data_IF_966587555042
#
_entry.id   IF_966587555042
#
_cell.length_a   1.000
_cell.length_b   1.000
_cell.length_c   1.000
_cell.angle_alpha   90.00
_cell.angle_beta   90.00
_cell.angle_gamma   90.00
#
_symmetry.space_group_name_H-M   'P 1'
#
loop_
_entity.id
_entity.type
_entity.pdbx_description
1 polymer ?
#
# COMPACT_ATOMS: atom_id res chain seq x y z
N UNK A 1 -11.47 1.19 30.24
CA UNK A 1 -10.86 2.70 30.08
C UNK A 1 -9.56 2.87 30.17
N UNK A 2 -8.29 3.03 29.38
CA UNK A 2 -7.25 3.43 29.57
C UNK A 2 -6.80 4.42 29.28
N UNK A 3 -5.82 5.56 30.18
CA UNK A 3 -5.49 6.69 30.12
C UNK A 3 -4.67 6.76 29.85
N UNK A 4 -3.92 7.36 28.96
CA UNK A 4 -2.13 7.31 28.65
C UNK A 4 -1.66 9.48 28.80
N UNK A 5 -0.93 9.24 29.66
CA UNK A 5 -0.24 10.60 30.06
C UNK A 5 1.04 10.55 29.27
N UNK A 6 1.63 11.24 28.35
CA UNK A 6 2.70 11.65 27.92
C UNK A 6 3.55 13.09 28.64
N UNK A 7 4.81 12.52 29.08
CA UNK A 7 5.33 13.55 30.25
C UNK A 7 5.92 14.45 29.35
N UNK A 8 6.39 14.05 27.50
CA UNK A 8 7.05 14.76 26.97
C UNK A 8 6.99 14.75 25.41
N UNK A 9 6.25 15.47 25.07
CA UNK A 9 6.09 15.47 22.86
C UNK A 9 7.56 16.00 22.36
N UNK A 10 7.78 15.80 21.01
CA UNK A 10 8.71 16.39 20.53
C UNK A 10 8.63 17.49 20.21
N UNK A 11 7.28 18.00 19.98
CA UNK A 11 6.67 19.94 19.32
C UNK A 11 7.10 20.05 20.77
N UNK A 12 6.91 21.24 20.63
CA UNK A 12 6.41 22.44 21.37
C UNK A 12 5.04 22.69 21.51
N UNK A 13 4.37 21.56 22.64
CA UNK A 13 2.90 21.55 23.04
C UNK A 13 2.59 20.86 24.21
N UNK A 14 2.07 21.07 25.11
CA UNK A 14 1.60 20.61 25.91
C UNK A 14 0.99 19.37 26.08
N UNK A 15 1.43 18.20 26.33
CA UNK A 15 0.79 16.81 26.00
C UNK A 15 -0.98 16.58 26.62
N UNK A 16 -1.80 16.45 26.01
CA UNK A 16 -2.92 16.50 26.03
C UNK A 16 -2.58 14.93 26.78
N UNK A 17 -4.02 14.15 26.91
CA UNK A 17 -4.36 12.77 27.74
C UNK A 17 -4.71 12.37 26.36
N UNK A 18 -4.03 10.88 26.13
CA UNK A 18 -5.03 10.04 25.15
C UNK A 18 -5.78 8.78 25.61
N UNK A 19 -7.12 8.77 25.59
CA UNK A 19 -7.95 7.72 26.26
C UNK A 19 -8.07 6.66 25.17
N UNK A 20 -7.77 5.41 25.72
CA UNK A 20 -7.64 4.09 24.63
C UNK A 20 -9.37 3.30 25.41
N UNK A 21 -10.04 2.44 24.39
CA UNK A 21 -10.81 2.55 24.98
C UNK A 21 -10.62 0.73 24.57
N UNK A 22 -11.42 -0.50 25.44
CA UNK A 22 -10.78 -1.42 25.15
C UNK A 22 -12.22 -2.52 25.75
N UNK A 23 -12.57 -3.78 25.06
CA UNK A 23 -13.84 -4.80 25.40
C UNK A 23 -13.15 -5.79 26.29
N UNK A 24 -11.81 -5.60 26.55
CA UNK A 24 -11.07 -6.97 27.40
C UNK A 24 -11.51 -6.80 28.98
N UNK A 25 -11.78 -7.55 29.45
CA UNK A 25 -11.67 -7.63 31.20
C UNK A 25 -10.81 -8.11 31.58
N UNK A 26 -10.44 -8.24 33.11
CA UNK A 26 -9.49 -8.41 33.75
C UNK A 26 -7.91 -7.94 33.10
N UNK A 27 -7.88 -6.68 32.96
CA UNK A 27 -6.62 -6.44 32.21
C UNK A 27 -5.23 -5.99 32.93
N UNK A 28 -4.12 -7.09 32.80
CA UNK A 28 -3.19 -7.39 33.55
C UNK A 28 -1.91 -6.36 33.08
N UNK A 29 -1.28 -6.49 33.71
CA UNK A 29 0.14 -5.57 32.96
C UNK A 29 0.68 -6.00 31.82
N UNK A 30 0.67 -7.34 31.31
CA UNK A 30 1.08 -7.78 30.27
C UNK A 30 0.31 -7.21 28.93
N UNK A 31 -0.87 -7.22 29.01
CA UNK A 31 -2.28 -7.05 28.09
C UNK A 31 -2.34 -5.38 28.37
N UNK A 32 -2.15 -4.57 29.22
CA UNK A 32 -1.59 -3.17 29.24
C UNK A 32 -0.91 -2.67 28.08
N UNK A 33 0.71 -3.37 28.70
CA UNK A 33 1.75 -2.94 27.63
C UNK A 33 1.50 -3.45 26.09
N UNK A 34 0.86 -4.27 25.70
CA UNK A 34 0.29 -4.96 24.37
C UNK A 34 -0.60 -4.50 23.43
N UNK A 35 -1.68 -3.33 24.56
CA UNK A 35 -2.51 -2.56 24.06
C UNK A 35 -2.03 -1.09 23.63
N UNK A 36 -1.01 -0.77 24.78
CA UNK A 36 0.00 0.42 24.52
C UNK A 36 0.37 0.16 23.49
N UNK A 37 1.23 -0.94 22.95
CA UNK A 37 2.62 -1.09 21.65
C UNK A 37 1.22 -1.30 20.40
N UNK A 38 0.38 -2.24 20.70
CA UNK A 38 0.02 -1.54 19.52
C UNK A 38 -0.71 -0.55 19.35
N UNK A 39 -1.35 0.61 20.02
CA UNK A 39 -1.76 1.93 19.82
C UNK A 39 -0.25 2.55 19.32
N UNK A 40 0.83 2.71 19.57
CA UNK A 40 1.95 3.14 18.82
C UNK A 40 2.00 3.10 17.56
N UNK A 41 2.03 1.38 17.35
CA UNK A 41 2.12 1.10 16.04
C UNK A 41 0.87 1.43 14.96
N UNK A 42 0.19 2.33 15.56
CA UNK A 42 -1.38 2.33 14.78
C UNK A 42 -1.04 3.41 13.13
N UNK A 43 0.33 4.22 13.34
CA UNK A 43 0.66 4.85 12.14
C UNK A 43 1.30 3.63 11.29
N UNK A 44 1.63 2.88 11.61
CA UNK A 44 2.48 2.05 10.58
C UNK A 44 1.54 1.14 9.43
N UNK A 45 0.43 1.51 9.66
CA UNK A 45 -0.67 1.37 8.81
C UNK A 45 -1.05 2.29 7.42
N UNK A 46 -0.52 3.72 7.83
CA UNK A 46 -0.24 4.94 6.94
C UNK A 46 0.97 4.47 5.97
N UNK A 47 1.90 3.77 6.54
CA UNK A 47 2.95 4.13 5.91
C UNK A 47 2.81 2.57 5.17
N UNK A 48 2.23 1.03 5.63
CA UNK A 48 1.82 -0.14 4.79
C UNK A 48 1.25 0.69 3.41
N UNK A 49 -0.17 1.15 3.51
CA UNK A 49 -0.98 1.49 2.49
C UNK A 49 -0.35 2.60 1.77
N UNK A 50 0.82 4.07 1.88
CA UNK A 50 2.18 4.56 1.28
C UNK A 50 2.77 3.47 0.36
N UNK A 51 2.92 2.24 0.99
CA UNK A 51 4.11 1.18 0.64
C UNK A 51 3.71 0.41 -0.85
N UNK A 52 2.01 0.06 -0.50
CA UNK A 52 1.78 -0.71 -1.49
C UNK A 52 1.25 0.29 -2.70
N UNK A 53 0.78 1.17 -2.50
CA UNK A 53 0.26 2.40 -3.50
C UNK A 53 1.68 2.95 -4.06
N UNK A 54 3.07 3.07 -3.55
CA UNK A 54 3.83 4.16 -4.31
C UNK A 54 5.15 3.06 -4.54
N UNK A 55 5.00 2.39 -3.94
CA UNK A 55 6.05 0.96 -4.74
C UNK A 55 5.62 -0.38 -4.90
N UNK A 56 4.41 -0.76 -4.80
CA UNK A 56 4.32 -1.79 -5.29
C UNK A 56 3.29 -1.52 -6.39
N UNK A 57 2.57 -0.58 -6.31
CA UNK A 57 1.99 -0.17 -7.74
C UNK A 57 0.56 -0.69 -7.43
N UNK A 58 0.30 -0.64 -6.20
CA UNK A 58 -1.04 -0.92 -6.04
C UNK A 58 -2.24 0.01 -6.87
N UNK A 59 -2.03 1.35 -7.00
CA UNK A 59 -3.09 2.24 -7.90
C UNK A 59 -2.52 2.26 -9.32
N UNK A 60 -1.11 1.82 -9.50
CA UNK A 60 -0.52 1.78 -10.81
C UNK A 60 -1.72 1.14 -12.26
N UNK A 61 -2.53 0.36 -12.23
CA UNK A 61 -3.18 -0.63 -13.17
C UNK A 61 -4.29 0.47 -13.06
N UNK A 62 -4.99 0.80 -14.49
CA UNK A 62 -6.35 1.50 -14.85
C UNK A 62 -7.45 0.12 -14.80
N UNK A 63 -7.28 -0.82 -14.28
CA UNK A 63 -8.23 -1.42 -14.88
C UNK A 63 -9.36 -1.42 -14.14
N UNK A 64 -10.68 -1.54 -15.22
CA UNK A 64 -12.25 -0.66 -15.69
C UNK A 64 -12.75 -1.82 -15.03
N UNK A 65 -12.69 -3.06 -14.68
CA UNK A 65 -13.62 -4.08 -13.82
C UNK A 65 -13.40 -4.36 -12.31
N UNK A 66 -13.99 -4.85 -11.92
CA UNK A 66 -13.83 -4.97 -10.34
C UNK A 66 -13.21 -6.30 -9.77
N UNK A 67 -13.85 -7.05 -10.53
CA UNK A 67 -12.73 -8.26 -10.00
C UNK A 67 -11.58 -8.53 -10.15
N UNK A 68 -11.10 -7.55 -11.96
CA UNK A 68 -9.36 -7.43 -11.59
C UNK A 68 -9.07 -6.35 -10.99
N UNK A 69 -9.70 -5.73 -10.29
CA UNK A 69 -9.21 -4.83 -9.47
C UNK A 69 -9.01 -5.57 -7.88
N UNK A 70 -9.93 -6.57 -7.48
CA UNK A 70 -9.81 -7.38 -6.02
C UNK A 70 -8.66 -8.48 -6.56
N UNK A 71 -8.48 -9.20 -7.73
CA UNK A 71 -7.57 -9.86 -8.29
C UNK A 71 -6.28 -9.10 -8.07
N UNK A 72 -6.06 -8.13 -8.51
CA UNK A 72 -4.85 -7.38 -8.16
C UNK A 72 -4.48 -6.54 -7.12
N UNK A 73 -5.56 -6.48 -6.15
CA UNK A 73 -5.45 -6.64 -4.65
C UNK A 73 -4.72 -7.72 -3.89
N UNK A 74 -4.82 -8.81 -4.68
CA UNK A 74 -4.65 -10.01 -4.08
C UNK A 74 -2.93 -9.98 -4.28
N UNK A 75 -2.86 -9.82 -5.75
CA UNK A 75 -0.88 -9.32 -5.77
C UNK A 75 -0.55 -8.91 -5.42
N UNK A 76 -1.01 -7.29 -4.96
CA UNK A 76 -0.19 -6.88 -4.10
C UNK A 76 -0.07 -7.37 -2.24
N UNK A 77 -1.15 -7.77 -2.15
CA UNK A 77 -0.90 -8.67 -0.70
C UNK A 77 -0.04 -9.62 -0.86
N UNK A 78 0.44 -10.68 -2.22
CA UNK A 78 0.40 -11.86 -1.83
C UNK A 78 2.32 -11.15 -1.81
N UNK A 79 2.56 -10.21 -2.52
CA UNK A 79 3.88 -9.52 -2.88
C UNK A 79 4.85 -8.99 -1.53
N UNK A 80 3.72 -8.27 -1.06
CA UNK A 80 4.19 -7.70 0.41
C UNK A 80 3.75 -8.96 1.42
N UNK A 81 3.67 -10.00 1.28
CA UNK A 81 3.83 -11.18 2.19
C UNK A 81 5.26 -11.98 1.34
N UNK A 82 5.31 -11.79 0.48
CA UNK A 82 6.23 -12.61 -0.09
C UNK A 82 7.83 -11.71 0.38
N UNK A 83 7.77 -10.22 1.19
CA UNK A 83 8.70 -9.74 1.23
C UNK A 83 8.83 -10.28 2.65
N UNK A 84 7.72 -10.11 3.12
CA UNK A 84 7.84 -10.10 4.69
C UNK A 84 8.68 -11.69 5.03
N UNK A 85 8.31 -12.49 4.26
CA UNK A 85 8.99 -13.68 4.55
C UNK A 85 10.68 -14.04 3.86
N UNK A 86 10.56 -13.21 3.09
CA UNK A 86 12.05 -13.29 2.49
C UNK A 86 13.23 -12.35 3.24
N UNK A 87 12.64 -12.00 4.22
CA UNK A 87 13.43 -10.83 5.48
C UNK A 87 14.27 -11.33 5.83
N UNK A 88 14.41 -12.69 6.51
CA UNK A 88 15.61 -13.26 6.40
C UNK A 88 17.07 -13.27 5.72
N UNK A 89 16.37 -13.77 4.51
CA UNK A 89 17.51 -14.38 3.46
C UNK A 89 17.84 -13.15 2.99
N UNK A 90 16.94 -12.08 3.11
CA UNK A 90 17.78 -10.63 2.55
C UNK A 90 18.98 -10.22 3.03
N UNK A 91 19.95 -9.49 2.25
CA UNK A 91 21.36 -8.81 2.52
C UNK A 91 20.90 -7.26 2.33
N UNK A 92 21.36 -6.61 3.74
CA UNK A 92 20.93 -5.43 3.70
C UNK A 92 21.55 -4.65 2.93
N UNK A 93 20.91 -4.31 1.38
CA UNK A 93 21.39 -3.68 0.76
C UNK A 93 20.99 -1.94 1.31
N UNK A 94 22.45 -1.22 1.24
CA UNK A 94 21.86 0.32 1.96
C UNK A 94 22.74 1.52 1.26
N UNK A 95 21.47 2.31 0.86
CA UNK A 95 22.32 3.76 0.62
C UNK A 95 23.41 4.18 1.49
N UNK A 96 24.01 4.94 1.01
CA UNK A 96 25.35 5.59 2.17
C UNK A 96 25.00 6.67 3.24
N UNK A 97 23.65 6.54 3.13
CA UNK A 97 23.44 7.75 4.34
C UNK A 97 22.18 6.74 5.24
N UNK A 98 22.31 5.28 4.40
CA UNK A 98 21.37 4.77 5.56
C UNK A 98 21.81 3.64 6.56
N UNK A 99 21.24 4.26 7.84
CA UNK A 99 21.96 3.42 8.93
C UNK A 99 21.77 1.38 8.86
N UNK A 100 22.92 1.26 9.50
CA UNK A 100 22.43 -0.10 9.05
C UNK A 100 21.06 -0.72 10.24
N UNK A 101 20.48 -1.88 9.34
CA UNK A 101 19.73 -2.84 10.04
C UNK A 101 20.04 -3.97 10.90
N UNK A 102 19.19 -4.15 11.80
CA UNK A 102 19.75 -5.19 12.81
C UNK A 102 19.18 -6.62 11.70
N UNK A 103 19.80 -7.79 11.67
CA UNK A 103 19.48 -8.81 11.03
C UNK A 103 17.78 -9.60 11.55
N UNK A 104 17.59 -9.56 10.21
CA UNK A 104 15.69 -10.27 10.35
C UNK A 104 14.97 -8.92 10.94
N UNK A 105 15.35 -7.67 11.09
CA UNK A 105 14.73 -6.78 11.22
C UNK A 105 14.78 -5.52 10.15
N UNK A 106 15.03 -6.17 9.04
CA UNK A 106 14.80 -5.77 7.55
C UNK A 106 13.14 -4.98 7.48
N UNK A 107 13.07 -3.79 7.02
CA UNK A 107 11.93 -3.62 6.26
C UNK A 107 11.49 -3.73 5.20
N UNK A 108 9.97 -4.23 4.35
CA UNK A 108 9.96 -4.60 3.23
C UNK A 108 10.02 -3.98 2.43
N UNK A 109 10.49 -2.47 2.21
CA UNK A 109 11.05 -1.68 1.52
C UNK A 109 12.76 -2.23 1.02
N UNK A 110 13.53 -2.32 2.28
CA UNK A 110 14.99 -2.95 2.04
C UNK A 110 15.06 -4.05 1.86
N UNK A 111 14.01 -5.10 2.09
CA UNK A 111 13.98 -6.46 1.43
C UNK A 111 13.91 -6.54 -0.33
N UNK A 112 12.83 -5.00 -0.64
CA UNK A 112 12.58 -5.40 -2.30
C UNK A 112 13.83 -4.46 -2.67
N UNK A 113 14.81 -4.08 -2.09
CA UNK A 113 16.07 -3.56 -2.65
C UNK A 113 17.18 -4.13 -2.74
N UNK A 114 17.06 -5.68 -1.96
CA UNK A 114 17.86 -6.96 -2.38
C UNK A 114 17.35 -8.14 -2.91
N UNK A 115 15.60 -8.09 -2.98
CA UNK A 115 15.06 -8.97 -3.48
C UNK A 115 15.56 -9.59 -5.49
N UNK A 116 15.69 -8.74 -6.05
CA UNK A 116 16.47 -8.61 -7.46
C UNK A 116 17.52 -10.09 -7.38
N UNK A 117 18.55 -9.98 -6.06
CA UNK A 117 19.73 -10.70 -6.01
C UNK A 117 19.11 -12.10 -5.35
N UNK A 118 17.97 -11.85 -4.18
CA UNK A 118 17.60 -12.77 -3.89
C UNK A 118 16.89 -14.25 -4.51
N UNK A 119 16.17 -13.40 -5.97
CA UNK A 119 15.52 -13.80 -7.10
C UNK A 119 16.40 -14.82 -7.75
N UNK A 120 17.88 -14.15 -8.17
CA UNK A 120 18.75 -14.79 -9.05
C UNK A 120 18.91 -16.21 -8.27
N UNK A 121 19.55 -16.36 -7.43
CA UNK A 121 19.89 -17.48 -6.01
C UNK A 121 18.63 -18.10 -5.98
N UNK A 122 17.41 -18.22 -5.54
CA UNK A 122 16.46 -19.04 -5.41
C UNK A 122 16.13 -20.36 -6.43
N UNK A 123 16.07 -21.31 -6.25
CA UNK A 123 15.49 -22.64 -6.75
C UNK A 123 14.83 -22.36 -7.99
N UNK A 124 14.99 -22.77 -8.92
CA UNK A 124 13.91 -22.58 -10.29
C UNK A 124 12.79 -24.05 -9.92
N UNK A 125 11.46 -23.39 -9.29
CA UNK A 125 10.49 -24.15 -8.72
C UNK A 125 9.45 -24.14 -10.29
N UNK A 126 9.19 -23.47 -10.87
CA UNK A 126 8.59 -23.57 -11.79
C UNK A 126 9.16 -24.15 -13.72
N UNK A 127 8.68 -24.82 -14.37
CA UNK A 127 9.31 -25.17 -15.16
C UNK A 127 9.38 -24.44 -16.28
N UNK A 128 10.26 -24.70 -17.89
CA UNK A 128 10.27 -23.53 -18.69
C UNK A 128 8.79 -23.63 -19.07
N UNK A 129 8.79 -22.12 -19.49
CA UNK A 129 7.42 -22.19 -19.99
C UNK A 129 7.26 -22.95 -21.34
N UNK A 130 5.87 -23.50 -21.89
CA UNK A 130 5.89 -24.07 -23.21
C UNK A 130 5.92 -23.04 -24.14
N UNK A 131 6.97 -23.43 -25.20
CA UNK A 131 7.17 -22.69 -26.19
C UNK A 131 5.88 -22.60 -26.74
N UNK A 132 5.32 -20.91 -27.19
CA UNK A 132 4.46 -20.59 -27.87
C UNK A 132 4.76 -19.73 -29.21
N UNK A 133 4.00 -20.12 -29.66
CA UNK A 133 4.06 -19.10 -31.11
C UNK A 133 3.37 -18.04 -31.30
N UNK A 134 3.88 -16.30 -31.59
CA UNK A 134 2.53 -15.95 -31.75
C UNK A 134 1.41 -16.25 -32.58
N UNK A 135 0.53 -16.09 -31.97
CA UNK A 135 -1.08 -16.49 -33.23
C UNK A 135 -0.61 -15.63 -34.20
N UNK A 136 -1.87 -16.42 -35.73
CA UNK A 136 -1.28 -16.01 -36.66
C UNK A 136 -1.60 -14.31 -36.98
N UNK A 137 -1.63 -13.38 -36.57
CA UNK A 137 -1.19 -12.49 -36.14
C UNK A 137 -3.21 -11.64 -36.91
N UNK A 138 -3.52 -11.11 -36.79
CA UNK A 138 -4.73 -10.20 -38.27
C UNK A 138 -4.06 -10.79 -39.31
N UNK A 139 -5.18 -11.14 -40.19
CA UNK A 139 -5.30 -11.53 -41.46
C UNK A 139 -4.90 -10.23 -42.55
N UNK A 140 -3.93 -10.14 -43.43
CA UNK A 140 -3.49 -9.35 -44.25
C UNK A 140 -4.97 -8.45 -44.93
N UNK A 141 -4.92 -7.21 -44.98
CA UNK A 141 -6.36 -6.69 -45.54
C UNK A 141 -7.57 -6.62 -44.48
N UNK A 142 -7.85 -6.97 -43.52
CA UNK A 142 -8.53 -7.04 -42.65
C UNK A 142 -8.53 -6.01 -41.99
N UNK A 143 -9.45 -4.76 -41.79
CA UNK A 143 -10.15 -3.81 -41.27
C UNK A 143 -10.36 -4.25 -39.59
N UNK A 144 -10.35 -3.56 -38.88
CA UNK A 144 -10.38 -3.84 -37.34
C UNK A 144 -12.64 -3.24 -37.77
N UNK A 145 -13.01 -3.92 -37.79
CA UNK A 145 -14.51 -3.95 -37.51
C UNK A 145 -15.19 -3.41 -36.29
N UNK A 146 -14.86 -4.30 -35.05
CA UNK A 146 -15.37 -4.33 -34.04
C UNK A 146 -14.17 -3.09 -33.39
N UNK A 147 -14.84 -1.69 -33.59
CA UNK A 147 -14.41 -1.27 -32.56
C UNK A 147 -14.45 -1.12 -31.04
N UNK A 148 -13.70 -0.86 -30.00
CA UNK A 148 -13.45 -0.78 -28.65
C UNK A 148 -14.51 0.06 -28.19
N UNK A 149 -15.38 0.06 -27.31
CA UNK A 149 -16.14 0.40 -26.39
C UNK A 149 -15.12 1.69 -26.02
N UNK A 150 -15.60 3.03 -26.08
CA UNK A 150 -14.90 4.22 -26.11
C UNK A 150 -16.00 4.56 -24.85
N UNK A 151 -15.48 4.29 -23.92
CA UNK A 151 -16.32 4.85 -22.01
C UNK A 151 -15.79 5.95 -22.34
N UNK A 152 -16.63 7.25 -21.97
CA UNK A 152 -16.23 8.63 -21.91
C UNK A 152 -15.35 8.47 -20.23
N UNK A 153 -14.23 8.84 -20.13
CA UNK A 153 -13.63 8.88 -18.97
C UNK A 153 -13.90 9.62 -18.11
N UNK A 154 -15.19 9.62 -17.62
CA UNK A 154 -16.06 10.43 -16.80
C UNK A 154 -15.34 11.74 -16.65
N UNK A 155 -15.98 12.89 -17.26
CA UNK A 155 -14.77 14.35 -17.05
C UNK A 155 -14.92 14.65 -15.29
N UNK A 156 -14.14 14.83 -14.39
CA UNK A 156 -14.05 15.47 -12.88
C UNK A 156 -14.38 16.69 -13.62
N UNK A 157 -15.87 16.72 -12.95
CA UNK A 157 -16.00 18.03 -12.59
C UNK A 157 -14.86 19.04 -11.86
N UNK A 158 -14.49 20.19 -12.69
CA UNK A 158 -13.68 21.29 -12.10
C UNK A 158 -13.60 20.94 -10.73
N UNK A 159 -12.95 20.76 -9.66
CA UNK A 159 -13.21 21.17 -8.00
C UNK A 159 -13.23 22.97 -7.90
N UNK A 160 -14.04 23.43 -7.78
CA UNK A 160 -14.13 24.59 -6.97
C UNK A 160 -12.53 24.99 -6.22
N UNK A 161 -11.51 26.15 -6.79
CA UNK A 161 -10.12 26.43 -6.81
C UNK A 161 -10.37 26.65 -4.89
N UNK A 162 -11.16 27.08 -4.37
CA UNK A 162 -11.69 28.10 -2.56
C UNK A 162 -13.12 27.52 -2.46
N UNK A 163 -13.12 27.62 -1.17
CA UNK A 163 -13.74 27.29 -0.22
C UNK A 163 -15.14 28.27 -0.50
N UNK A 164 -15.00 29.57 -1.00
CA UNK A 164 -15.98 30.29 -0.82
C UNK A 164 -16.47 30.47 -2.19
N UNK A 165 -15.50 29.78 -3.34
CA UNK A 165 -16.37 29.50 -4.92
C UNK A 165 -17.44 28.25 -4.21
N UNK A 166 -17.21 27.78 -3.69
CA UNK A 166 -18.11 25.88 -3.19
C UNK A 166 -19.36 26.42 -2.54
N UNK A 167 -19.19 27.54 -1.61
CA UNK A 167 -20.39 28.43 -0.86
C UNK A 167 -20.97 28.84 -1.92
N UNK A 168 -20.34 30.00 -2.68
CA UNK A 168 -21.52 30.53 -3.63
C UNK A 168 -22.01 29.81 -4.67
N UNK A 169 -21.08 28.55 -5.49
CA UNK A 169 -22.20 27.72 -5.93
C UNK A 169 -23.13 26.71 -5.28
N UNK A 170 -23.26 26.88 -4.43
CA UNK A 170 -24.19 25.96 -3.53
C UNK A 170 -25.26 26.59 -3.03
N UNK A 171 -25.23 27.90 -3.07
CA UNK A 171 -26.20 29.37 -2.54
C UNK A 171 -26.89 29.47 -4.21
N UNK A 172 -26.52 29.13 -5.30
CA UNK A 172 -27.08 29.50 -6.37
C UNK A 172 -28.06 28.59 -7.01
N UNK A 173 -27.80 27.33 -5.90
CA UNK A 173 -28.52 26.40 -6.98
C UNK A 173 -29.75 25.77 -5.98
N UNK A 174 -29.71 26.66 -5.09
CA UNK A 174 -30.65 26.63 -4.03
C UNK A 174 -32.43 27.78 -4.19
N UNK A 175 -32.01 28.52 -5.22
CA UNK A 175 -32.89 29.17 -5.98
C UNK A 175 -33.66 28.76 -7.37
#
# INVERSE_FOLDING_TARGET
MIRIQSERLPHTGTPEPVWLWTSARGIDDELLDSLWSAWLRRFDIEHTFRFLKQTLGWTVPQVRDPEAADRWTWLIIAAFTQLAAARSLAADLRLPWEATATPGRLTQARVRLAFPDLHANLPRLTSVPKPSKPGPGRPAGQRNRIKAPIRDPGKKAKRDKTLTQRKQRLTSAQA
#
